data_IF_389918994886
#
_entry.id   IF_389918994886
#
_cell.length_a   1.000
_cell.length_b   1.000
_cell.length_c   1.000
_cell.angle_alpha   90.00
_cell.angle_beta   90.00
_cell.angle_gamma   90.00
#
_symmetry.space_group_name_H-M   'P 1'
#
loop_
_entity.id
_entity.type
_entity.pdbx_description
1 polymer ?
#
# COMPACT_ATOMS: atom_id res chain seq x y z
N UNK A 1 -12.53 -8.35 23.11
CA UNK A 1 -11.92 -7.02 23.27
C UNK A 1 -10.29 -7.27 23.36
N UNK A 2 -9.27 -6.54 22.68
CA UNK A 2 -7.69 -6.54 22.72
C UNK A 2 -7.48 -5.78 24.14
N UNK A 3 -6.67 -6.15 25.17
CA UNK A 3 -6.04 -5.06 26.20
C UNK A 3 -6.17 -3.73 25.69
N UNK A 4 -5.32 -3.63 24.26
CA UNK A 4 -4.92 -2.62 24.24
C UNK A 4 -5.82 -1.33 24.06
N UNK A 5 -7.13 -1.74 23.69
CA UNK A 5 -8.33 -1.47 23.36
C UNK A 5 -9.18 -0.55 24.86
N UNK A 6 -8.85 -1.12 25.80
CA UNK A 6 -9.20 -0.51 27.18
C UNK A 6 -8.10 -0.05 27.52
N UNK A 7 -6.62 0.12 27.16
CA UNK A 7 -6.06 0.96 27.87
C UNK A 7 -6.13 2.77 26.78
N UNK A 8 -6.36 2.62 25.84
CA UNK A 8 -6.59 3.67 24.61
C UNK A 8 -7.83 4.51 25.07
N UNK A 9 -9.49 3.61 25.57
CA UNK A 9 -10.30 4.11 25.93
C UNK A 9 -10.08 4.79 27.30
N UNK A 10 -9.24 4.64 28.23
CA UNK A 10 -8.97 5.52 29.79
C UNK A 10 -8.20 6.73 29.51
N UNK A 11 -7.25 6.42 28.24
CA UNK A 11 -6.29 7.97 28.07
C UNK A 11 -7.38 8.46 27.68
N UNK A 12 -8.11 7.62 26.54
CA UNK A 12 -9.49 9.25 25.90
C UNK A 12 -10.23 9.93 26.63
N UNK A 13 -10.68 9.16 27.55
CA UNK A 13 -11.75 9.48 28.46
C UNK A 13 -10.86 10.45 29.85
N UNK A 14 -9.14 10.15 29.85
CA UNK A 14 -8.80 10.91 30.64
C UNK A 14 -8.46 12.50 30.24
N UNK A 15 -8.31 12.71 28.84
CA UNK A 15 -7.74 13.74 27.92
C UNK A 15 -9.14 14.40 28.32
N UNK A 16 -10.22 13.62 27.68
CA UNK A 16 -11.77 14.34 27.88
C UNK A 16 -11.94 14.89 29.30
N UNK A 17 -11.64 14.39 30.18
CA UNK A 17 -11.73 15.34 31.31
C UNK A 17 -11.42 16.41 31.80
N UNK A 18 -9.64 16.00 31.21
CA UNK A 18 -9.08 17.32 31.10
C UNK A 18 -9.38 18.76 30.84
N UNK A 19 -9.68 18.16 29.30
CA UNK A 19 -10.38 19.22 28.59
C UNK A 19 -11.98 19.46 29.07
N UNK A 20 -12.94 19.36 29.70
CA UNK A 20 -13.87 19.98 30.29
C UNK A 20 -13.71 20.72 31.09
N UNK A 21 -12.69 20.53 31.90
CA UNK A 21 -12.37 20.20 33.93
C UNK A 21 -11.81 21.65 33.73
N UNK A 22 -10.99 22.40 32.83
CA UNK A 22 -10.20 23.73 32.95
C UNK A 22 -11.25 24.75 31.28
N UNK A 23 -12.14 25.41 32.30
CA UNK A 23 -12.72 26.45 31.26
C UNK A 23 -12.34 27.77 31.01
N UNK A 24 -10.76 27.74 31.03
CA UNK A 24 -10.18 28.86 30.50
C UNK A 24 -10.78 29.47 29.23
N UNK A 25 -11.49 30.59 29.04
CA UNK A 25 -12.59 30.94 28.03
C UNK A 25 -11.14 31.70 27.35
N UNK A 26 -11.64 31.75 25.88
CA UNK A 26 -10.70 32.54 25.11
C UNK A 26 -11.73 32.68 23.56
N UNK A 27 -11.56 33.92 23.34
CA UNK A 27 -11.70 34.54 21.86
C UNK A 27 -11.44 33.74 20.60
N UNK A 28 -12.12 33.10 19.86
CA UNK A 28 -11.74 32.62 18.77
C UNK A 28 -12.28 32.90 17.73
N UNK A 29 -11.42 33.15 16.52
CA UNK A 29 -12.42 34.16 15.19
C UNK A 29 -12.51 33.56 14.22
N UNK A 30 -12.17 32.08 14.12
CA UNK A 30 -12.28 31.39 12.86
C UNK A 30 -14.22 31.13 12.70
N UNK A 31 -14.80 31.46 13.68
CA UNK A 31 -16.10 31.48 13.25
C UNK A 31 -17.13 32.82 13.83
N UNK A 32 -16.51 33.94 13.64
CA UNK A 32 -16.89 35.18 14.43
C UNK A 32 -16.33 35.43 16.00
N UNK A 33 -16.34 36.12 16.86
CA UNK A 33 -15.95 36.35 17.97
C UNK A 33 -16.56 35.48 19.31
N UNK A 34 -16.45 34.69 19.30
CA UNK A 34 -16.77 33.13 20.08
C UNK A 34 -15.91 33.14 21.57
N UNK A 35 -16.83 33.18 21.84
CA UNK A 35 -15.74 33.22 23.67
C UNK A 35 -15.73 30.81 23.89
N UNK A 36 -15.33 30.19 23.51
CA UNK A 36 -14.99 29.18 23.85
C UNK A 36 -13.81 28.63 24.58
N UNK A 37 -13.48 27.53 25.08
CA UNK A 37 -12.61 27.06 25.89
C UNK A 37 -11.30 27.17 25.14
N UNK A 38 -10.05 27.75 25.88
CA UNK A 38 -8.48 27.53 24.55
C UNK A 38 -7.90 26.09 24.57
N UNK A 39 -8.67 25.21 25.81
CA UNK A 39 -8.45 23.26 25.46
C UNK A 39 -9.48 22.90 24.19
N UNK A 40 -10.40 23.45 23.94
CA UNK A 40 -11.28 22.95 23.20
C UNK A 40 -10.32 23.48 22.00
N UNK A 41 -9.78 24.79 21.10
CA UNK A 41 -9.72 24.87 20.31
C UNK A 41 -8.35 24.01 19.99
N UNK A 42 -7.26 23.68 21.33
CA UNK A 42 -5.99 23.52 21.32
C UNK A 42 -6.47 22.12 20.77
N UNK A 43 -7.35 21.54 21.67
CA UNK A 43 -7.74 19.92 21.36
C UNK A 43 -7.94 19.31 19.72
N UNK A 44 -9.14 20.42 19.49
CA UNK A 44 -9.82 20.25 17.66
C UNK A 44 -8.22 20.22 17.26
N UNK A 45 -7.57 21.54 17.23
CA UNK A 45 -6.70 21.73 16.06
C UNK A 45 -5.57 20.73 16.36
N UNK A 46 -5.38 20.10 17.66
CA UNK A 46 -3.99 19.41 17.78
C UNK A 46 -4.78 17.67 16.94
N UNK A 47 -5.84 17.04 17.06
CA UNK A 47 -6.76 16.12 16.85
C UNK A 47 -6.26 16.65 15.08
N UNK A 48 -7.14 17.46 14.86
CA UNK A 48 -6.90 18.05 13.43
C UNK A 48 -5.44 17.81 12.40
N UNK A 49 -4.45 17.85 13.46
CA UNK A 49 -3.06 17.87 12.77
C UNK A 49 -2.73 16.51 12.71
N UNK A 50 -3.09 15.72 13.77
CA UNK A 50 -2.97 14.45 13.87
C UNK A 50 -3.53 13.51 12.98
N UNK A 51 -4.81 13.86 12.68
CA UNK A 51 -5.47 13.00 11.57
C UNK A 51 -4.64 13.24 10.39
N UNK A 52 -4.02 14.85 9.86
CA UNK A 52 -3.92 15.35 8.60
C UNK A 52 -2.73 14.24 8.31
N UNK A 53 -1.68 14.51 9.50
CA UNK A 53 -0.60 14.15 9.65
C UNK A 53 -0.37 12.26 9.35
N UNK A 54 -1.62 11.75 10.15
CA UNK A 54 -1.42 10.46 10.12
C UNK A 54 -2.05 10.13 8.46
N UNK A 55 -2.82 10.52 7.71
CA UNK A 55 -3.06 10.35 6.45
C UNK A 55 -1.64 10.78 5.70
N UNK A 56 -1.12 12.35 5.63
CA UNK A 56 -0.36 12.25 5.20
C UNK A 56 1.21 11.53 5.25
N UNK A 57 1.55 10.97 6.50
CA UNK A 57 2.62 10.07 6.42
C UNK A 57 1.92 8.36 6.75
N UNK A 58 0.80 8.37 5.97
CA UNK A 58 0.43 6.77 5.80
C UNK A 58 1.05 6.52 4.86
N UNK A 59 2.07 5.35 4.70
CA UNK A 59 2.94 4.93 4.14
C UNK A 59 1.73 4.06 3.23
N UNK A 60 1.68 4.87 1.72
CA UNK A 60 1.23 3.84 0.98
C UNK A 60 1.13 2.27 0.71
N UNK A 61 0.64 1.38 0.43
CA UNK A 61 1.39 0.52 0.01
C UNK A 61 1.86 -0.10 -0.60
N UNK A 62 3.34 -0.18 -0.49
CA UNK A 62 4.34 -0.39 -1.88
C UNK A 62 3.74 -1.67 -2.93
N UNK A 63 2.73 -1.61 -3.90
CA UNK A 63 2.53 -2.05 -5.03
C UNK A 63 1.64 -3.63 -4.66
N UNK A 64 0.29 -3.56 -5.21
CA UNK A 64 -0.47 -5.15 -5.24
C UNK A 64 0.99 -5.95 -5.58
N UNK A 65 1.35 -7.01 -4.74
CA UNK A 65 2.21 -8.21 -5.01
C UNK A 65 1.73 -8.45 -6.64
N UNK A 66 2.91 -8.58 -6.80
CA UNK A 66 3.07 -8.76 -8.69
C UNK A 66 1.44 -10.17 -8.73
N UNK A 67 0.69 -9.92 -9.87
CA UNK A 67 -0.27 -11.07 -10.45
C UNK A 67 0.80 -12.21 -10.61
N UNK A 68 0.63 -13.11 -9.61
CA UNK A 68 1.02 -14.28 -10.03
C UNK A 68 0.71 -14.80 -10.95
N UNK A 69 1.12 -15.19 -12.29
CA UNK A 69 1.27 -15.55 -13.78
C UNK A 69 0.79 -17.18 -13.31
N UNK A 70 0.03 -17.41 -12.47
CA UNK A 70 -0.36 -19.15 -12.70
C UNK A 70 -0.48 -19.74 -13.95
N UNK A 71 0.64 -19.99 -15.10
CA UNK A 71 0.78 -20.22 -16.06
C UNK A 71 1.10 -21.44 -15.63
N UNK A 72 -0.38 -22.66 -16.15
CA UNK A 72 -0.36 -24.35 -15.54
C UNK A 72 1.47 -24.75 -16.58
N UNK A 73 1.80 -24.21 -17.62
CA UNK A 73 2.72 -24.88 -18.18
C UNK A 73 4.05 -24.37 -17.88
N UNK A 74 4.82 -23.91 -16.81
CA UNK A 74 5.66 -23.53 -16.61
C UNK A 74 6.29 -25.07 -15.47
N UNK A 75 6.42 -26.24 -16.14
CA UNK A 75 7.37 -26.73 -15.97
C UNK A 75 8.30 -27.30 -16.00
N UNK A 76 9.76 -26.64 -15.00
CA UNK A 76 10.60 -26.94 -15.04
C UNK A 76 12.07 -26.60 -16.50
N UNK A 77 12.25 -24.51 -16.09
CA UNK A 77 13.74 -24.55 -15.75
C UNK A 77 14.41 -24.05 -14.91
N UNK A 78 15.07 -24.64 -14.14
CA UNK A 78 15.71 -24.45 -12.97
C UNK A 78 16.69 -25.25 -12.61
N UNK A 79 17.50 -25.62 -13.73
CA UNK A 79 18.90 -26.50 -13.97
C UNK A 79 19.42 -26.50 -15.00
N UNK A 80 20.97 -26.42 -15.03
CA UNK A 80 21.71 -26.63 -16.11
C UNK A 80 22.16 -25.19 -17.41
N UNK A 81 23.12 -24.81 -17.22
CA UNK A 81 24.06 -24.54 -17.84
C UNK A 81 24.70 -26.07 -18.16
N UNK A 82 24.46 -25.94 -19.60
CA UNK A 82 25.51 -26.67 -20.80
C UNK A 82 24.68 -26.77 -21.94
N UNK A 83 26.05 -26.00 -23.16
CA UNK A 83 26.20 -26.45 -24.36
C UNK A 83 24.81 -25.88 -25.07
N UNK A 84 24.81 -25.10 -26.29
CA UNK A 84 24.46 -25.20 -27.38
C UNK A 84 24.38 -25.78 -28.51
N UNK A 85 23.34 -26.73 -28.27
CA UNK A 85 22.91 -28.04 -29.65
C UNK A 85 21.94 -26.69 -30.37
N UNK A 86 22.29 -26.79 -31.90
CA UNK A 86 21.61 -26.25 -32.68
C UNK A 86 19.68 -26.38 -32.68
N UNK A 87 19.16 -28.14 -32.02
CA UNK A 87 18.31 -28.30 -31.92
C UNK A 87 17.06 -27.63 -31.20
N UNK A 88 17.75 -26.66 -30.50
CA UNK A 88 16.67 -26.13 -29.12
C UNK A 88 16.64 -25.00 -29.18
N UNK A 89 16.79 -24.51 -30.62
CA UNK A 89 16.05 -23.11 -30.98
C UNK A 89 15.03 -23.01 -31.65
N UNK A 90 13.77 -21.99 -30.73
CA UNK A 90 12.08 -21.98 -31.35
C UNK A 90 12.34 -21.50 -32.68
N UNK A 91 13.32 -21.40 -33.80
CA UNK A 91 13.34 -21.86 -35.11
C UNK A 91 13.22 -23.05 -35.85
N UNK A 92 13.28 -23.96 -34.76
CA UNK A 92 14.16 -25.26 -35.13
C UNK A 92 13.06 -26.31 -36.33
N UNK A 93 13.17 -26.35 -37.61
CA UNK A 93 12.51 -26.34 -38.87
C UNK A 93 12.38 -28.08 -38.32
N UNK A 94 12.52 -28.88 -38.32
CA UNK A 94 12.87 -29.84 -37.78
C UNK A 94 11.44 -30.77 -37.62
N UNK A 95 10.46 -30.11 -37.51
CA UNK A 95 9.01 -30.61 -37.11
C UNK A 95 7.98 -30.05 -38.69
N UNK A 96 8.74 -29.78 -39.37
CA UNK A 96 7.71 -29.17 -40.85
C UNK A 96 8.11 -30.04 -41.43
N UNK A 97 7.21 -30.26 -42.54
CA UNK A 97 7.08 -30.75 -44.03
C UNK A 97 7.99 -30.85 -45.05
N UNK A 98 9.03 -30.86 -46.07
CA UNK A 98 9.82 -30.89 -46.68
C UNK A 98 9.71 -29.75 -47.68
N UNK A 99 8.51 -30.01 -47.69
CA UNK A 99 7.44 -28.42 -48.41
C UNK A 99 7.60 -27.15 -47.67
N UNK A 100 7.37 -27.00 -46.84
CA UNK A 100 7.22 -26.22 -45.73
C UNK A 100 8.93 -25.03 -45.41
N UNK A 101 9.73 -26.77 -45.17
CA UNK A 101 11.20 -26.38 -45.27
C UNK A 101 11.76 -25.23 -46.39
N UNK A 102 11.28 -25.97 -47.49
CA UNK A 102 11.86 -24.87 -48.71
C UNK A 102 10.67 -23.67 -49.13
N UNK A 103 10.15 -23.07 -48.47
CA UNK A 103 9.14 -22.16 -48.81
C UNK A 103 9.75 -21.00 -48.15
N UNK A 104 10.57 -21.76 -46.02
CA UNK A 104 11.71 -20.35 -45.46
C UNK A 104 12.56 -20.55 -46.22
N UNK A 105 13.38 -21.43 -47.33
CA UNK A 105 14.54 -21.20 -47.20
C UNK A 105 14.58 -20.04 -48.78
N UNK A 106 13.61 -19.90 -49.31
CA UNK A 106 13.79 -19.03 -50.62
C UNK A 106 13.73 -17.69 -50.73
N UNK A 107 13.36 -17.27 -49.77
CA UNK A 107 13.65 -15.97 -49.02
C UNK A 107 15.10 -15.46 -48.56
#
# INVERSE_FOLDING_TARGET
MKPKTIIIAILLALVVIVLFYNKEESTFWLFGEIRTSKLIILGSFYLLGVITGGVLFRRRKKHPKEYGISNPNATETSAATTSASPEQSPYSTSNLSDEDRDFIRRD
#
